data_IF_571015664886
#
_entry.id   IF_571015664886
#
_cell.length_a   1.000
_cell.length_b   1.000
_cell.length_c   1.000
_cell.angle_alpha   90.00
_cell.angle_beta   90.00
_cell.angle_gamma   90.00
#
_symmetry.space_group_name_H-M   'P 1'
#
loop_
_entity.id
_entity.type
_entity.pdbx_description
1 polymer ?
#
# COMPACT_ATOMS: atom_id res chain seq x y z
N UNK A 1 -21.45 -0.84 14.22
CA UNK A 1 -20.23 0.08 14.42
C UNK A 1 -19.12 -0.63 13.82
N UNK A 2 -18.27 -0.23 13.13
CA UNK A 2 -16.95 -0.50 12.52
C UNK A 2 -15.85 0.17 13.22
N UNK A 3 -14.96 -0.66 13.33
CA UNK A 3 -13.57 -0.27 13.72
C UNK A 3 -12.65 -0.24 12.04
N UNK A 4 -11.63 0.63 12.26
CA UNK A 4 -11.02 0.85 11.35
C UNK A 4 -9.90 -0.18 11.12
N UNK A 5 -9.96 -0.85 10.19
CA UNK A 5 -8.83 -2.09 10.01
C UNK A 5 -7.60 -1.54 10.51
N UNK A 6 -7.13 -2.55 11.42
CA UNK A 6 -5.99 -2.83 11.53
C UNK A 6 -4.48 -2.18 10.12
N UNK A 7 -3.40 -2.03 10.78
CA UNK A 7 -2.44 -1.51 9.23
C UNK A 7 -2.17 -3.09 8.55
N UNK A 8 -2.53 -3.16 7.34
CA UNK A 8 -1.81 -4.76 6.82
C UNK A 8 -0.65 -4.00 6.34
N UNK A 9 0.08 -5.18 5.78
CA UNK A 9 1.02 -5.27 5.13
C UNK A 9 1.30 -6.59 3.90
N UNK A 10 1.80 -6.45 3.17
CA UNK A 10 1.92 -7.65 2.22
C UNK A 10 2.99 -8.83 2.63
N UNK A 11 2.77 -9.59 2.67
CA UNK A 11 3.44 -10.99 3.19
C UNK A 11 4.87 -10.66 2.65
N UNK A 12 4.81 -10.50 1.32
CA UNK A 12 6.27 -10.37 0.79
C UNK A 12 6.99 -9.31 1.06
N UNK A 13 6.40 -8.38 2.41
CA UNK A 13 7.45 -7.30 2.86
C UNK A 13 8.20 -7.95 3.61
N UNK A 14 9.10 -8.52 3.30
CA UNK A 14 10.51 -9.25 4.06
C UNK A 14 10.27 -9.50 5.62
N UNK A 15 11.08 -10.63 6.06
CA UNK A 15 11.09 -10.98 7.51
C UNK A 15 11.94 -9.63 8.12
N UNK A 16 12.88 -9.20 7.66
CA UNK A 16 13.84 -8.08 8.39
C UNK A 16 12.98 -6.91 8.61
N UNK A 17 12.56 -7.07 10.03
CA UNK A 17 12.21 -6.04 11.19
C UNK A 17 12.81 -4.30 10.75
N UNK A 18 13.85 -4.62 10.15
CA UNK A 18 13.88 -2.60 10.00
C UNK A 18 14.17 -2.46 8.91
N UNK A 19 13.43 -2.96 7.98
CA UNK A 19 12.79 -2.52 6.92
C UNK A 19 11.77 -1.97 6.56
N UNK A 20 11.64 -0.34 6.36
CA UNK A 20 10.37 0.15 5.70
C UNK A 20 9.69 -0.76 4.83
N UNK A 21 7.95 -0.43 5.62
CA UNK A 21 7.31 -1.08 4.42
C UNK A 21 6.29 -0.65 4.78
N UNK A 22 5.20 -0.45 3.32
CA UNK A 22 3.84 0.44 3.25
C UNK A 22 3.08 -0.56 3.75
N UNK A 23 2.00 -0.01 4.51
CA UNK A 23 0.76 -0.37 5.11
C UNK A 23 -0.38 0.01 4.52
N UNK A 24 -1.44 -0.67 4.70
CA UNK A 24 -2.70 -0.04 4.34
C UNK A 24 -3.77 -0.08 4.87
N UNK A 25 -4.45 0.20 5.20
CA UNK A 25 -5.99 -0.37 5.87
C UNK A 25 -7.10 0.16 5.35
N UNK A 26 -8.39 -0.08 5.95
CA UNK A 26 -9.72 0.80 5.50
C UNK A 26 -9.91 1.53 6.54
N UNK A 27 -10.50 2.82 6.50
CA UNK A 27 -11.14 3.80 7.95
C UNK A 27 -12.55 3.47 7.85
N UNK A 28 -12.98 3.76 9.20
CA UNK A 28 -14.37 3.63 9.61
C UNK A 28 -15.19 4.18 8.81
N UNK A 29 -15.01 5.46 7.59
CA UNK A 29 -15.62 5.67 6.64
C UNK A 29 -15.51 4.92 5.65
N UNK A 30 -14.99 4.37 5.29
CA UNK A 30 -15.04 3.08 3.48
C UNK A 30 -13.51 3.44 3.19
N UNK A 31 -12.59 4.68 3.37
CA UNK A 31 -11.66 5.02 3.06
C UNK A 31 -10.65 4.36 3.02
N UNK A 32 -9.49 4.31 2.07
CA UNK A 32 -8.90 3.76 2.19
C UNK A 32 -7.22 4.45 2.44
N UNK A 33 -6.70 4.10 3.29
CA UNK A 33 -5.20 5.04 3.70
C UNK A 33 -3.93 3.90 3.58
N UNK A 34 -2.65 4.67 3.01
CA UNK A 34 -1.80 4.26 2.83
C UNK A 34 -0.63 4.63 3.25
N UNK A 35 0.25 4.72 4.02
CA UNK A 35 1.54 4.64 5.02
C UNK A 35 2.32 3.91 4.42
N UNK A 36 4.39 5.02 4.62
CA UNK A 36 5.14 4.18 4.44
C UNK A 36 5.54 3.88 6.13
N UNK A 37 6.34 3.45 6.46
CA UNK A 37 6.58 3.40 8.43
C UNK A 37 7.83 4.49 8.13
N UNK A 38 8.26 4.76 7.61
CA UNK A 38 9.57 5.36 7.74
C UNK A 38 8.60 7.04 7.69
N UNK A 39 7.98 7.20 6.91
CA UNK A 39 6.82 8.82 7.05
C UNK A 39 5.57 8.74 7.31
N UNK A 40 5.70 7.72 8.27
CA UNK A 40 4.29 7.70 9.33
C UNK A 40 3.15 8.83 9.42
N UNK A 41 3.50 10.30 9.18
CA UNK A 41 2.64 11.56 8.72
C UNK A 41 2.17 11.88 7.68
N UNK A 42 2.80 11.27 7.09
CA UNK A 42 2.53 11.33 5.42
C UNK A 42 1.68 10.42 4.81
N UNK A 43 0.64 10.41 5.32
CA UNK A 43 -0.84 9.54 4.65
C UNK A 43 -1.25 9.55 3.83
N UNK A 44 -1.27 8.45 2.98
CA UNK A 44 -2.23 8.95 1.47
C UNK A 44 -3.96 8.55 1.81
N UNK A 45 -4.90 9.45 2.01
CA UNK A 45 -6.02 8.60 1.83
C UNK A 45 -6.62 8.66 0.30
N UNK A 46 -7.51 7.76 0.03
CA UNK A 46 -8.01 7.81 -0.97
C UNK A 46 -9.49 6.79 -1.07
N UNK A 47 -10.01 6.64 -2.13
CA UNK A 47 -11.61 6.16 -2.20
C UNK A 47 -11.69 4.69 -2.41
N UNK A 48 -12.10 3.70 -2.11
CA UNK A 48 -12.30 2.36 -2.64
C UNK A 48 -12.08 1.96 -4.01
N UNK A 49 -12.86 3.03 -4.51
CA UNK A 49 -13.16 2.66 -6.06
C UNK A 49 -11.87 3.40 -6.62
N UNK A 50 -11.12 4.12 -6.01
CA UNK A 50 -9.67 4.70 -6.77
C UNK A 50 -8.48 3.49 -6.69
N UNK A 51 -8.49 2.88 -4.94
CA UNK A 51 -7.99 1.72 -4.75
C UNK A 51 -8.15 1.00 -5.43
N UNK A 52 -9.65 0.54 -5.78
CA UNK A 52 -9.47 -0.79 -6.24
C UNK A 52 -8.87 -0.93 -7.79
N UNK A 53 -8.95 0.18 -8.34
CA UNK A 53 -8.60 0.81 -9.81
C UNK A 53 -7.03 0.22 -10.10
N UNK A 54 -6.32 0.90 -8.68
CA UNK A 54 -4.86 0.59 -8.34
C UNK A 54 -4.57 -1.03 -8.32
N UNK A 55 -5.41 -1.58 -7.68
CA UNK A 55 -4.55 -2.99 -7.55
C UNK A 55 -4.76 -3.73 -8.61
N UNK A 56 -6.28 -3.42 -9.23
CA UNK A 56 -6.41 -3.82 -10.17
C UNK A 56 -5.18 -3.99 -11.93
N UNK A 57 -4.80 -2.53 -11.62
CA UNK A 57 -3.45 -2.18 -12.18
C UNK A 57 -2.36 -3.17 -11.66
N UNK A 58 -1.95 -3.52 -10.76
CA UNK A 58 -0.76 -3.87 -9.93
C UNK A 58 -1.07 -5.23 -10.26
N UNK A 59 -2.27 -5.76 -10.67
CA UNK A 59 -2.59 -7.27 -10.65
C UNK A 59 -2.26 -7.78 -12.34
N UNK A 60 -2.47 -6.53 -13.34
CA UNK A 60 -2.13 -7.00 -14.63
C UNK A 60 -0.83 -5.92 -15.25
N UNK A 61 -0.06 -6.60 -14.20
CA UNK A 61 1.43 -6.03 -14.49
C UNK A 61 1.64 -4.19 -14.90
N UNK A 62 0.42 -3.39 -14.60
CA UNK A 62 1.10 -1.95 -15.29
C UNK A 62 1.99 -1.35 -14.86
N UNK A 63 2.07 -1.34 -13.56
CA UNK A 63 3.27 -0.95 -12.39
C UNK A 63 4.64 -1.60 -12.56
N UNK A 64 4.59 -2.74 -13.24
CA UNK A 64 6.11 -4.12 -12.98
C UNK A 64 7.12 -2.98 -12.94
N UNK A 65 7.00 -2.14 -14.05
CA UNK A 65 8.56 -1.20 -14.20
C UNK A 65 8.95 -0.18 -13.91
N UNK A 66 8.02 -0.26 -12.64
CA UNK A 66 8.41 0.56 -11.32
C UNK A 66 9.25 0.41 -10.34
N UNK A 67 9.01 -1.18 -10.80
CA UNK A 67 10.03 -2.38 -9.44
C UNK A 67 11.02 -2.76 -10.05
N UNK A 68 11.12 -2.60 -11.50
CA UNK A 68 12.71 -2.81 -12.37
C UNK A 68 13.50 -2.53 -11.96
N UNK A 69 14.75 -3.17 -11.75
CA UNK A 69 15.93 -2.77 -11.43
C UNK A 69 16.65 -1.57 -12.20
N UNK A 70 16.73 -0.36 -11.48
CA UNK A 70 17.56 0.55 -12.05
C UNK A 70 18.65 -0.02 -13.25
N UNK A 71 19.24 -0.67 -13.00
CA UNK A 71 20.40 -1.10 -13.62
C UNK A 71 20.03 -1.41 -14.94
N UNK A 72 18.63 -2.30 -14.81
CA UNK A 72 18.45 -2.36 -16.65
C UNK A 72 17.76 -1.24 -17.29
N UNK A 73 17.49 -0.50 -16.61
CA UNK A 73 17.23 0.83 -17.85
C UNK A 73 17.15 2.04 -18.39
#
# INVERSE_FOLDING_TARGET
MTEPTTWQKSSFSGADQNQSCVHVRRTGSGAIELVESESPEAIIATSRANFAAFVQGVKAGEFDHLIESPSQG
#
